data_IF_681695501740
#
_entry.id   IF_681695501740
#
_cell.length_a   1.000
_cell.length_b   1.000
_cell.length_c   1.000
_cell.angle_alpha   90.00
_cell.angle_beta   90.00
_cell.angle_gamma   90.00
#
_symmetry.space_group_name_H-M   'P 1'
#
loop_
_entity.id
_entity.type
_entity.pdbx_description
1 polymer ?
#
# COMPACT_ATOMS: atom_id res chain seq x y z
N UNK A 1 -45.97 -15.34 -59.00
CA UNK A 1 -46.07 -16.13 -59.95
C UNK A 1 -44.70 -16.54 -59.88
N UNK A 2 -43.85 -17.70 -59.02
CA UNK A 2 -44.32 -18.88 -60.17
C UNK A 2 -43.19 -18.70 -61.57
N UNK A 3 -42.04 -19.56 -60.88
CA UNK A 3 -41.93 -20.82 -61.04
C UNK A 3 -40.46 -20.87 -60.42
N UNK A 4 -39.78 -21.95 -59.94
CA UNK A 4 -39.19 -23.51 -60.12
C UNK A 4 -38.85 -23.76 -61.48
N UNK A 5 -37.19 -24.05 -61.32
CA UNK A 5 -36.83 -25.80 -61.70
C UNK A 5 -35.16 -25.79 -60.95
N UNK A 6 -34.84 -26.42 -60.84
CA UNK A 6 -33.97 -27.77 -60.58
C UNK A 6 -32.79 -28.22 -61.32
N UNK A 7 -31.79 -28.68 -60.72
CA UNK A 7 -30.79 -29.54 -61.20
C UNK A 7 -30.15 -30.14 -60.22
N UNK A 8 -30.05 -31.87 -59.53
CA UNK A 8 -29.79 -33.06 -60.03
C UNK A 8 -28.30 -33.16 -60.67
N UNK A 9 -27.33 -33.67 -60.22
CA UNK A 9 -27.39 -34.79 -59.71
C UNK A 9 -25.78 -34.95 -59.00
N UNK A 10 -25.24 -36.00 -58.47
CA UNK A 10 -24.29 -36.97 -58.39
C UNK A 10 -22.78 -37.45 -58.08
N UNK A 11 -22.28 -37.71 -57.07
CA UNK A 11 -20.99 -38.34 -57.12
C UNK A 11 -19.43 -37.73 -57.58
N UNK A 12 -18.75 -37.71 -56.10
CA UNK A 12 -18.34 -39.09 -55.50
C UNK A 12 -17.22 -38.28 -54.65
N UNK A 13 -17.28 -39.15 -53.50
CA UNK A 13 -15.64 -38.54 -52.83
C UNK A 13 -14.62 -38.65 -52.96
N UNK A 14 -13.53 -38.18 -52.83
CA UNK A 14 -12.58 -39.06 -51.79
C UNK A 14 -11.99 -38.37 -50.69
N UNK A 15 -11.79 -39.59 -49.74
CA UNK A 15 -10.42 -39.38 -49.18
C UNK A 15 -10.50 -38.74 -47.77
N UNK A 16 -10.66 -39.30 -46.77
CA UNK A 16 -9.91 -39.63 -45.45
C UNK A 16 -8.90 -38.89 -45.12
N UNK A 17 -8.41 -37.42 -44.37
CA UNK A 17 -7.82 -37.17 -43.70
C UNK A 17 -7.88 -37.17 -42.14
N UNK A 18 -7.75 -38.46 -41.36
CA UNK A 18 -8.15 -38.31 -39.99
C UNK A 18 -6.71 -37.36 -39.61
N UNK A 19 -7.38 -35.73 -39.04
CA UNK A 19 -7.31 -35.05 -37.99
C UNK A 19 -7.21 -35.48 -36.55
N UNK A 20 -6.30 -36.18 -36.08
CA UNK A 20 -6.14 -36.69 -34.94
C UNK A 20 -6.27 -35.72 -34.15
N UNK A 21 -6.65 -35.40 -33.58
CA UNK A 21 -7.31 -33.71 -32.50
C UNK A 21 -6.51 -34.76 -31.37
N UNK A 22 -4.94 -34.18 -31.47
CA UNK A 22 -4.09 -34.46 -30.02
C UNK A 22 -5.15 -33.77 -28.45
N UNK A 23 -5.40 -34.50 -28.42
CA UNK A 23 -5.99 -33.46 -26.57
C UNK A 23 -4.75 -33.27 -25.78
N UNK A 24 -4.76 -31.89 -25.49
CA UNK A 24 -3.90 -31.81 -24.88
C UNK A 24 -3.89 -32.32 -23.40
N UNK A 25 -2.93 -32.69 -22.46
CA UNK A 25 -3.30 -32.54 -20.81
C UNK A 25 -3.77 -31.42 -20.74
N UNK A 26 -5.47 -31.49 -20.05
CA UNK A 26 -5.73 -30.91 -19.06
C UNK A 26 -5.22 -30.74 -17.75
N UNK A 27 -4.17 -29.75 -17.65
CA UNK A 27 -3.49 -29.22 -16.69
C UNK A 27 -4.95 -28.89 -15.54
N UNK A 28 -4.31 -29.60 -14.67
CA UNK A 28 -5.38 -29.23 -13.14
C UNK A 28 -5.64 -27.60 -13.00
N UNK A 29 -5.84 -27.44 -13.25
CA UNK A 29 -6.14 -25.89 -12.30
C UNK A 29 -6.52 -25.66 -11.64
N UNK A 30 -5.49 -25.93 -10.81
CA UNK A 30 -5.66 -26.02 -9.14
C UNK A 30 -7.00 -24.21 -8.75
N UNK A 31 -8.07 -25.08 -8.30
CA UNK A 31 -9.25 -23.84 -8.08
C UNK A 31 -8.84 -22.58 -7.00
N UNK A 32 -8.40 -21.71 -7.31
CA UNK A 32 -8.72 -20.34 -7.39
C UNK A 32 -9.02 -20.43 -5.26
N UNK A 33 -8.53 -20.88 -5.07
CA UNK A 33 -9.11 -20.26 -3.10
C UNK A 33 -8.92 -19.42 -3.07
N UNK A 34 -9.99 -18.46 -2.36
CA UNK A 34 -9.75 -16.66 -1.66
C UNK A 34 -9.10 -16.82 -0.65
N UNK A 35 -7.83 -17.85 -0.65
CA UNK A 35 -6.96 -17.98 0.98
C UNK A 35 -5.69 -17.48 1.14
N UNK A 36 -5.25 -16.44 -0.21
CA UNK A 36 -3.78 -16.54 -0.26
C UNK A 36 -3.70 -15.16 -0.01
N UNK A 37 -5.12 -14.27 0.17
CA UNK A 37 -4.62 -12.54 0.78
C UNK A 37 -5.30 -11.95 2.15
N UNK A 38 -5.42 -13.33 2.85
CA UNK A 38 -5.72 -12.93 4.09
C UNK A 38 -4.63 -13.21 5.08
N UNK A 39 -4.47 -12.20 5.96
CA UNK A 39 -3.66 -12.70 7.31
C UNK A 39 -3.37 -13.83 7.76
N UNK A 40 -2.03 -13.98 8.34
CA UNK A 40 -1.79 -15.39 8.42
C UNK A 40 -2.18 -15.51 10.17
N UNK A 41 -2.86 -16.49 11.10
CA UNK A 41 -3.13 -16.95 12.39
C UNK A 41 -2.41 -16.18 13.43
N UNK A 42 -2.15 -16.65 14.52
CA UNK A 42 -3.18 -15.78 15.55
C UNK A 42 -2.24 -14.95 16.18
N UNK A 43 -2.34 -13.50 16.74
CA UNK A 43 -1.39 -12.50 17.12
C UNK A 43 -0.75 -13.18 18.08
N UNK A 44 0.90 -13.07 17.89
CA UNK A 44 2.18 -14.06 18.79
C UNK A 44 2.26 -12.35 19.69
N UNK A 45 2.05 -12.57 21.26
CA UNK A 45 2.45 -11.14 21.95
C UNK A 45 4.49 -11.48 22.09
N UNK A 46 4.90 -10.64 20.87
CA UNK A 46 6.05 -10.20 20.45
C UNK A 46 6.32 -8.79 21.79
N UNK A 47 7.18 -9.05 22.48
CA UNK A 47 8.23 -7.84 23.19
C UNK A 47 8.28 -6.20 22.46
N UNK A 48 8.21 -5.41 22.54
CA UNK A 48 7.90 -3.96 21.83
C UNK A 48 9.22 -3.89 21.15
N UNK A 49 10.51 -4.31 22.12
CA UNK A 49 11.72 -4.09 21.95
C UNK A 49 11.76 -5.04 20.50
N UNK A 50 11.57 -5.78 20.33
CA UNK A 50 12.09 -6.96 19.67
C UNK A 50 11.70 -6.73 17.95
N UNK A 51 10.36 -5.84 17.96
CA UNK A 51 9.66 -5.27 17.09
C UNK A 51 10.67 -4.66 15.62
N UNK A 52 10.92 -4.82 14.66
CA UNK A 52 11.40 -4.03 13.86
C UNK A 52 11.39 -2.93 13.39
N UNK A 53 12.72 -1.87 12.88
CA UNK A 53 12.49 -0.48 12.94
C UNK A 53 12.15 0.05 11.92
N UNK A 54 11.71 0.90 11.55
CA UNK A 54 11.29 1.88 10.50
C UNK A 54 11.77 3.22 10.43
N UNK A 55 13.26 3.56 10.72
CA UNK A 55 13.58 4.81 11.06
C UNK A 55 12.80 6.14 9.69
N UNK A 56 11.27 6.44 10.39
CA UNK A 56 10.56 7.40 9.83
C UNK A 56 10.88 8.65 9.27
N UNK A 57 11.71 8.99 10.02
CA UNK A 57 12.49 10.68 10.05
C UNK A 57 13.84 10.40 9.08
N UNK A 58 14.18 9.45 8.54
CA UNK A 58 14.89 8.99 7.21
C UNK A 58 14.71 9.11 6.01
N UNK A 59 13.49 8.79 6.06
CA UNK A 59 12.53 8.33 5.05
C UNK A 59 12.32 9.39 3.61
N UNK A 60 12.21 9.30 2.75
CA UNK A 60 11.86 10.33 1.13
C UNK A 60 10.60 9.81 0.87
N UNK A 61 9.75 11.18 0.22
CA UNK A 61 8.91 10.62 -0.60
C UNK A 61 9.63 10.80 -2.25
N UNK A 62 9.45 10.07 -2.73
CA UNK A 62 10.04 9.92 -4.27
C UNK A 62 11.02 9.86 -4.37
N UNK A 63 11.91 9.39 -3.38
CA UNK A 63 13.13 10.08 -3.35
C UNK A 63 14.01 10.88 -3.32
N UNK A 64 13.65 12.36 -2.96
CA UNK A 64 13.46 13.91 -3.56
C UNK A 64 13.01 14.35 -2.22
N UNK A 65 12.14 14.54 -0.96
CA UNK A 65 11.94 15.31 -0.17
C UNK A 65 11.39 14.38 1.11
N UNK A 66 11.94 14.67 2.16
CA UNK A 66 12.00 14.01 3.44
C UNK A 66 10.61 14.29 4.13
N UNK A 67 9.83 13.28 4.87
CA UNK A 67 8.67 13.40 5.22
C UNK A 67 8.96 14.56 6.72
N UNK A 68 9.67 14.95 6.61
CA UNK A 68 10.39 16.07 7.73
C UNK A 68 10.73 16.94 6.97
N UNK A 69 10.19 18.05 6.73
CA UNK A 69 10.91 18.96 5.93
C UNK A 69 10.80 20.37 6.09
N UNK A 70 10.82 21.36 5.03
CA UNK A 70 10.42 22.41 5.13
C UNK A 70 9.34 22.86 3.85
N UNK A 71 8.27 23.63 3.82
CA UNK A 71 7.36 24.37 2.64
C UNK A 71 7.66 24.31 1.16
N UNK A 72 8.96 25.18 1.28
CA UNK A 72 9.45 25.41 0.40
C UNK A 72 10.07 23.71 -0.55
N UNK A 73 11.04 23.71 -0.10
CA UNK A 73 11.06 21.94 -0.44
C UNK A 73 9.98 20.92 -0.67
N UNK A 74 8.92 21.08 0.10
CA UNK A 74 7.97 20.11 -0.13
C UNK A 74 7.00 20.99 -1.35
N UNK A 75 6.92 22.09 -1.77
CA UNK A 75 6.44 22.46 -2.81
C UNK A 75 6.97 22.70 -4.13
N UNK A 76 8.21 22.38 -3.92
CA UNK A 76 9.35 22.13 -5.16
C UNK A 76 8.81 20.83 -5.70
N UNK A 77 9.15 20.40 -4.96
CA UNK A 77 9.28 18.63 -5.10
C UNK A 77 7.87 17.90 -5.18
N UNK A 78 6.95 18.19 -4.50
CA UNK A 78 5.22 17.94 -4.95
C UNK A 78 4.25 19.13 -5.03
N UNK A 79 4.35 19.93 -5.07
CA UNK A 79 3.84 21.31 -5.50
C UNK A 79 3.14 21.95 -4.28
N UNK A 80 2.11 22.93 -4.64
CA UNK A 80 1.43 23.58 -3.47
C UNK A 80 0.43 22.30 -2.63
N UNK A 81 0.20 22.73 -1.68
CA UNK A 81 -1.17 22.29 -1.04
C UNK A 81 -2.14 22.10 -1.55
N UNK A 82 -3.13 21.55 -1.51
CA UNK A 82 -4.10 21.14 -1.87
C UNK A 82 -5.21 22.28 -1.11
N UNK A 83 -5.04 21.59 0.44
CA UNK A 83 -5.81 23.01 1.26
C UNK A 83 -4.34 22.89 2.51
N UNK A 84 -4.92 23.91 3.35
CA UNK A 84 -4.56 24.57 4.78
C UNK A 84 -5.87 24.65 5.72
N UNK A 85 -5.34 24.01 6.76
CA UNK A 85 -6.68 24.24 7.82
C UNK A 85 -5.99 24.55 9.44
N UNK A 86 -6.68 25.82 9.89
CA UNK A 86 -6.34 25.10 10.97
C UNK A 86 -6.64 24.62 12.20
N UNK A 87 -6.13 24.32 12.87
CA UNK A 87 -6.48 23.60 14.05
C UNK A 87 -6.97 24.28 15.12
N UNK A 88 -7.12 25.37 14.90
CA UNK A 88 -8.03 26.31 16.25
C UNK A 88 -9.20 25.26 16.45
N UNK A 89 -9.46 25.28 17.75
CA UNK A 89 -10.59 24.73 18.38
C UNK A 89 -10.58 23.31 18.27
N UNK A 90 -9.97 22.65 17.86
CA UNK A 90 -9.91 21.13 17.54
C UNK A 90 -9.35 20.40 18.80
N UNK A 91 -9.74 19.57 19.40
CA UNK A 91 -8.97 18.48 20.76
C UNK A 91 -7.77 17.72 19.43
N UNK A 92 -6.81 18.18 19.89
CA UNK A 92 -4.94 17.32 19.45
C UNK A 92 -5.23 16.26 20.05
N UNK A 93 -5.02 15.16 19.47
CA UNK A 93 -4.84 13.66 20.15
C UNK A 93 -3.80 13.53 20.84
N UNK A 94 -2.48 14.44 19.10
CA UNK A 94 -0.92 13.84 19.51
C UNK A 94 -0.60 15.10 18.24
N UNK A 95 0.61 15.78 18.37
CA UNK A 95 1.49 16.48 17.23
C UNK A 95 2.47 16.18 17.10
N UNK A 96 3.12 16.62 16.01
CA UNK A 96 4.81 16.39 15.79
C UNK A 96 5.05 17.43 15.83
N UNK A 97 4.99 18.55 16.53
CA UNK A 97 4.96 20.26 17.27
C UNK A 97 3.89 20.10 18.53
N UNK A 98 5.00 21.30 19.26
CA UNK A 98 4.39 21.22 20.79
C UNK A 98 3.76 22.59 20.74
N UNK A 99 3.97 23.40 18.91
CA UNK A 99 3.83 24.79 18.78
C UNK A 99 2.27 24.93 17.86
N UNK A 100 1.74 26.11 17.70
CA UNK A 100 0.25 25.99 16.29
C UNK A 100 0.52 25.81 15.53
N UNK A 101 -0.10 24.53 14.87
CA UNK A 101 0.13 24.36 13.36
C UNK A 101 -1.06 24.47 13.19
N UNK A 102 -0.93 23.87 11.69
CA UNK A 102 -2.47 23.86 10.65
C UNK A 102 -2.06 22.49 10.27
N UNK A 103 -3.37 21.63 9.89
CA UNK A 103 -2.85 21.12 8.87
C UNK A 103 -2.81 20.76 7.60
N UNK A 104 -1.70 20.40 6.92
CA UNK A 104 -1.51 20.69 5.11
C UNK A 104 -1.68 19.28 4.51
N UNK A 105 -2.82 19.48 3.52
CA UNK A 105 -3.21 18.28 2.86
C UNK A 105 -2.23 18.76 1.22
N UNK A 106 -1.91 17.20 0.79
CA UNK A 106 -1.62 16.73 -0.45
C UNK A 106 -1.67 15.70 -0.93
N UNK A 107 -2.48 15.36 -2.22
CA UNK A 107 -3.00 14.15 -2.57
C UNK A 107 -3.75 13.43 -1.94
N UNK A 108 -4.05 13.75 -1.29
CA UNK A 108 -5.18 12.96 0.29
C UNK A 108 -4.44 12.53 1.20
N UNK A 109 -2.72 12.77 1.42
CA UNK A 109 -2.02 12.88 3.02
C UNK A 109 -2.16 14.02 3.68
N UNK A 110 -1.57 13.85 4.98
CA UNK A 110 -2.16 14.66 6.01
C UNK A 110 -0.33 15.06 6.72
N UNK A 111 -0.54 16.13 6.91
CA UNK A 111 0.88 16.71 6.86
C UNK A 111 0.74 18.16 8.27
N UNK A 112 1.89 18.06 9.21
CA UNK A 112 1.43 19.40 10.07
C UNK A 112 2.23 20.10 9.17
N UNK A 113 1.72 21.63 9.37
CA UNK A 113 2.29 22.88 9.33
C UNK A 113 2.55 23.54 10.10
N UNK A 114 3.91 23.47 10.71
CA UNK A 114 4.30 24.80 12.03
C UNK A 114 5.40 25.80 11.59
N UNK A 115 4.64 26.86 11.13
CA UNK A 115 5.98 28.28 10.31
C UNK A 115 5.59 27.49 9.03
N UNK A 116 7.38 27.45 8.55
CA UNK A 116 8.00 26.88 7.65
C UNK A 116 7.96 25.13 7.81
N UNK A 117 7.74 24.78 8.59
CA UNK A 117 8.25 23.14 8.94
C UNK A 117 7.06 22.28 8.64
N UNK A 118 7.06 21.20 7.54
CA UNK A 118 6.27 20.28 7.45
C UNK A 118 6.87 18.90 8.14
N UNK A 119 5.86 18.58 8.63
CA UNK A 119 5.92 17.01 9.04
C UNK A 119 4.82 16.02 8.78
N UNK A 120 5.07 15.03 8.34
CA UNK A 120 4.20 14.01 7.80
C UNK A 120 3.62 13.16 9.11
N UNK A 121 2.20 13.39 8.98
CA UNK A 121 1.05 12.84 9.94
C UNK A 121 0.69 11.56 9.27
N UNK A 122 -0.25 11.37 7.96
CA UNK A 122 -0.07 10.61 6.99
C UNK A 122 0.14 10.28 5.60
N UNK A 123 1.07 9.08 4.97
CA UNK A 123 1.39 9.15 3.28
C UNK A 123 0.18 8.62 2.88
N UNK A 124 -0.24 8.80 1.99
CA UNK A 124 -1.42 7.93 1.13
C UNK A 124 -0.15 7.40 -0.52
N UNK A 125 -0.33 6.19 -0.33
CA UNK A 125 0.51 5.79 -1.42
C UNK A 125 -0.47 5.75 -2.93
N UNK A 126 -0.24 6.75 -4.06
CA UNK A 126 -0.55 7.17 -5.16
C UNK A 126 0.02 6.25 -6.36
N UNK A 127 -0.72 5.88 -7.38
CA UNK A 127 0.25 5.12 -8.41
C UNK A 127 2.14 5.89 -8.55
N UNK A 128 1.39 7.46 -8.32
CA UNK A 128 2.74 8.18 -8.79
C UNK A 128 3.51 8.16 -7.64
N UNK A 129 3.54 8.09 -6.29
CA UNK A 129 3.78 7.74 -5.01
C UNK A 129 4.89 6.89 -4.78
N UNK A 130 5.92 6.86 -4.04
CA UNK A 130 6.36 5.94 -3.07
C UNK A 130 7.52 6.34 -1.94
N UNK A 131 7.67 5.70 -0.74
CA UNK A 131 8.76 6.62 0.37
C UNK A 131 9.92 5.07 0.22
N UNK A 132 10.80 5.89 0.37
CA UNK A 132 12.36 5.10 0.50
C UNK A 132 12.64 5.24 1.76
N UNK A 133 13.33 4.12 2.44
CA UNK A 133 14.03 4.33 3.63
C UNK A 133 14.99 3.31 3.38
N UNK A 134 16.59 4.37 3.61
CA UNK A 134 17.77 2.92 3.20
C UNK A 134 17.86 2.46 1.65
N UNK A 135 17.77 1.03 2.09
CA UNK A 135 17.59 0.55 0.49
C UNK A 135 15.94 -0.20 -0.10
N UNK A 136 15.17 0.40 0.92
CA UNK A 136 13.89 -0.47 0.80
C UNK A 136 12.93 0.85 0.47
N UNK A 137 11.73 0.73 -0.45
CA UNK A 137 11.01 1.12 -1.39
C UNK A 137 9.68 0.64 -0.73
N UNK A 138 8.78 1.58 -0.57
CA UNK A 138 7.28 1.49 -0.04
C UNK A 138 6.60 2.31 -1.35
N UNK A 139 5.75 1.47 -2.20
CA UNK A 139 4.43 2.00 -2.90
C UNK A 139 3.23 0.99 -2.72
N UNK A 140 2.21 1.50 -3.50
CA UNK A 140 1.02 1.05 -3.93
C UNK A 140 1.13 -0.46 -4.37
N UNK A 141 2.22 -1.09 -4.62
CA UNK A 141 2.47 -2.88 -5.21
C UNK A 141 3.37 -3.29 -4.25
N UNK A 142 3.73 -2.84 -2.96
CA UNK A 142 4.13 -3.49 -1.59
C UNK A 142 2.75 -4.18 -1.24
N UNK A 143 3.46 -5.40 -0.70
CA UNK A 143 2.40 -6.77 -0.45
C UNK A 143 2.48 -7.39 1.10
N UNK A 144 1.84 -8.14 1.43
CA UNK A 144 2.22 -9.02 2.73
C UNK A 144 3.25 -10.08 2.64
N UNK A 145 3.49 -10.29 1.29
CA UNK A 145 4.86 -11.36 1.17
C UNK A 145 6.08 -10.50 0.97
N UNK A 146 6.27 -9.31 0.78
CA UNK A 146 7.28 -8.10 1.02
C UNK A 146 7.51 -7.92 2.61
N UNK A 147 6.29 -7.58 3.44
CA UNK A 147 6.12 -7.53 4.52
C UNK A 147 7.51 -8.33 5.62
N UNK A 148 6.21 -9.77 5.25
CA UNK A 148 6.93 -11.07 6.02
C UNK A 148 8.79 -11.06 5.88
N UNK A 149 9.03 -10.34 4.42
CA UNK A 149 10.52 -10.26 4.42
C UNK A 149 11.55 -9.72 5.24
N UNK A 150 10.83 -8.23 4.91
CA UNK A 150 11.24 -7.13 5.69
C UNK A 150 11.08 -6.77 6.78
N UNK A 151 9.84 -7.15 7.48
CA UNK A 151 9.70 -7.08 9.41
C UNK A 151 9.23 -8.32 9.78
N UNK A 152 9.72 -9.89 10.06
CA UNK A 152 8.87 -10.86 9.68
C UNK A 152 8.35 -10.93 11.49
N UNK A 153 8.64 -10.49 12.15
CA UNK A 153 8.34 -10.14 13.93
C UNK A 153 6.66 -9.28 14.38
N UNK A 154 7.02 -7.71 12.94
CA UNK A 154 5.72 -7.00 13.10
C UNK A 154 4.72 -7.85 12.33
N UNK A 155 4.84 -8.52 11.28
CA UNK A 155 3.66 -8.97 10.47
C UNK A 155 3.17 -10.00 11.39
N UNK A 156 3.77 -11.07 12.27
CA UNK A 156 3.29 -12.13 13.52
C UNK A 156 2.13 -11.03 14.55
N UNK A 157 2.34 -9.95 14.43
CA UNK A 157 1.27 -8.89 15.48
C UNK A 157 0.69 -8.33 14.52
N UNK A 158 0.43 -8.33 13.12
CA UNK A 158 -0.38 -7.44 12.44
C UNK A 158 -2.12 -7.39 13.04
N UNK A 159 -2.76 -6.55 12.80
CA UNK A 159 -4.14 -6.30 12.98
C UNK A 159 -5.05 -6.61 12.00
N UNK A 160 -6.26 -6.91 11.98
CA UNK A 160 -6.97 -7.11 11.37
C UNK A 160 -8.34 -5.88 11.72
N UNK A 161 -8.40 -4.45 10.95
CA UNK A 161 -9.48 -3.67 11.58
C UNK A 161 -10.89 -3.63 10.55
N UNK A 162 -10.76 -5.58 10.19
CA UNK A 162 -12.36 -5.90 9.24
C UNK A 162 -11.42 -5.70 7.51
N UNK A 163 -11.66 -4.38 7.16
CA UNK A 163 -10.98 -4.46 5.62
C UNK A 163 -9.81 -3.68 5.59
N UNK A 164 -9.06 -3.45 6.10
CA UNK A 164 -7.38 -2.90 6.37
C UNK A 164 -6.91 -3.54 7.66
N UNK A 165 -5.89 -3.72 7.10
CA UNK A 165 -4.84 -5.05 7.72
C UNK A 165 -3.85 -3.85 7.97
N UNK A 166 -3.25 -3.86 9.14
CA UNK A 166 -2.55 -2.94 9.96
C UNK A 166 -0.88 -3.53 10.48
N UNK A 167 0.43 -3.14 10.16
CA UNK A 167 1.11 -3.30 10.74
C UNK A 167 2.16 -2.39 11.50
N UNK A 168 1.83 -2.49 12.75
CA UNK A 168 3.24 -1.41 13.60
C UNK A 168 4.63 -1.78 14.02
N UNK A 169 5.06 -0.79 13.56
CA UNK A 169 7.05 -0.75 13.64
C UNK A 169 7.22 0.31 14.39
N UNK A 170 8.74 0.08 14.96
CA UNK A 170 9.18 0.94 15.93
C UNK A 170 9.64 2.11 14.86
N UNK A 171 9.42 3.79 15.40
CA UNK A 171 9.81 4.46 14.47
C UNK A 171 11.48 4.90 14.31
N UNK A 172 12.08 4.43 15.63
CA UNK A 172 13.62 4.45 15.88
C UNK A 172 13.93 3.67 16.82
N UNK A 173 15.34 3.58 17.01
CA UNK A 173 15.91 2.72 17.68
C UNK A 173 15.76 3.03 19.06
N UNK A 174 15.67 3.95 19.55
CA UNK A 174 15.32 4.57 21.12
C UNK A 174 13.99 3.25 21.21
N UNK A 175 14.38 2.61 22.58
CA UNK A 175 12.88 2.24 23.20
C UNK A 175 11.88 3.18 24.04
N UNK A 176 12.96 4.69 24.31
CA UNK A 176 11.73 5.29 24.83
C UNK A 176 10.80 6.22 23.82
N UNK A 177 10.83 5.66 22.53
CA UNK A 177 9.81 6.69 21.66
C UNK A 177 8.78 5.93 21.79
N UNK A 178 7.56 6.71 22.45
CA UNK A 178 6.20 6.56 22.27
C UNK A 178 5.62 5.96 21.06
N UNK A 179 5.99 7.15 19.96
CA UNK A 179 5.63 7.27 18.45
C UNK A 179 5.74 5.73 18.16
N UNK A 180 4.80 5.31 16.83
CA UNK A 180 5.03 4.16 16.16
C UNK A 180 4.91 4.77 14.51
N UNK A 181 5.27 3.37 13.77
CA UNK A 181 4.97 3.93 12.17
C UNK A 181 3.94 2.60 11.86
N UNK A 182 2.99 2.68 11.19
CA UNK A 182 1.90 2.21 11.23
C UNK A 182 1.88 1.98 9.51
N UNK A 183 1.49 1.10 9.04
CA UNK A 183 1.30 0.67 7.70
C UNK A 183 0.13 -0.48 7.34
N UNK A 184 -0.89 0.60 6.37
CA UNK A 184 -1.95 -0.06 6.35
C UNK A 184 -2.02 -0.34 4.84
N UNK A 185 -2.68 -1.64 5.15
CA UNK A 185 -2.77 -2.71 3.95
C UNK A 185 -4.40 -2.81 3.35
N UNK A 186 -4.94 -2.79 2.00
CA UNK A 186 -6.28 -2.99 1.83
C UNK A 186 -5.77 -4.04 0.51
N UNK A 187 -6.73 -4.80 0.54
CA UNK A 187 -6.63 -6.08 -0.29
C UNK A 187 -5.89 -6.76 -0.62
N UNK A 188 -4.24 -6.90 0.40
CA UNK A 188 -3.22 -7.17 0.14
C UNK A 188 -2.00 -6.03 0.20
N UNK A 189 -2.47 -4.77 -0.30
CA UNK A 189 -1.47 -3.87 -1.06
C UNK A 189 -1.32 -2.81 -0.27
N UNK A 190 -0.12 -2.24 0.07
CA UNK A 190 0.22 -1.20 0.79
C UNK A 190 -0.68 0.46 0.33
N UNK A 191 -1.56 1.07 1.05
CA UNK A 191 -2.42 2.12 1.05
C UNK A 191 -2.16 3.56 1.26
N UNK A 192 -1.43 3.24 3.09
CA UNK A 192 -0.97 4.54 3.74
C UNK A 192 0.05 4.13 4.50
N UNK A 193 1.29 4.97 4.97
CA UNK A 193 2.18 5.24 5.74
C UNK A 193 1.91 6.18 7.33
N UNK A 194 1.85 5.93 8.19
CA UNK A 194 0.99 6.45 9.58
C UNK A 194 2.18 7.07 10.69
N UNK A 195 2.84 8.23 10.72
CA UNK A 195 3.30 8.12 11.85
C UNK A 195 2.21 8.35 12.98
N UNK A 196 2.42 7.56 13.70
CA UNK A 196 1.20 7.39 15.11
C UNK A 196 2.08 7.91 16.37
N UNK A 197 1.46 9.12 16.74
CA UNK A 197 1.55 9.58 17.83
C UNK A 197 0.45 9.09 18.96
N UNK A 198 1.05 8.66 20.44
CA UNK A 198 -0.38 8.29 20.94
C UNK A 198 -0.45 9.58 22.02
N UNK A 199 -1.72 9.52 22.24
CA UNK A 199 -2.43 10.21 23.69
C UNK A 199 -2.23 9.42 24.72
#
# INVERSE_FOLDING_TARGET
MVALTACHQNKSLPAEQENVAVAAPSEKVKPLTEEDDSLPEPHHDIAWDQIEVFHFSQALINNKVPLFTNRQRFETALGVADSVRSTENEDICGSQFDEDFSYFYKDGSTFELCKDSIACEEFILTADHFVTCDKITFNRNTTWEDMKKLFPKAVRQAENEGKTDMLTLRDSDSLESASSVQLYFENGKLVRIVNFIPC
#
